data_IF_480319340435
#
_entry.id   IF_480319340435
#
_cell.length_a   1.000
_cell.length_b   1.000
_cell.length_c   1.000
_cell.angle_alpha   90.00
_cell.angle_beta   90.00
_cell.angle_gamma   90.00
#
_symmetry.space_group_name_H-M   'P 1'
#
loop_
_entity.id
_entity.type
_entity.pdbx_description
1 polymer ?
#
# COMPACT_ATOMS: atom_id res chain seq x y z
N UNK A 1 -16.17 -10.10 -0.14
CA UNK A 1 -14.89 -9.40 -1.04
C UNK A 1 -14.85 -8.14 -1.04
N UNK A 2 -13.91 -7.52 -0.44
CA UNK A 2 -13.42 -6.09 -0.52
C UNK A 2 -13.68 -5.94 -1.39
N UNK A 3 -14.45 -4.07 -2.04
CA UNK A 3 -14.82 -3.82 -3.24
C UNK A 3 -13.18 -3.32 -3.77
N UNK A 4 -12.88 -3.98 -5.24
CA UNK A 4 -11.32 -2.90 -5.48
C UNK A 4 -11.85 -1.39 -5.18
N UNK A 5 -10.86 -1.10 -4.83
CA UNK A 5 -10.80 0.35 -4.55
C UNK A 5 -9.76 0.83 -5.42
N UNK A 6 -10.52 1.98 -6.65
CA UNK A 6 -10.03 2.36 -7.76
C UNK A 6 -9.06 3.35 -7.27
N UNK A 7 -8.03 3.62 -7.37
CA UNK A 7 -7.54 5.11 -6.91
C UNK A 7 -7.07 5.43 -7.74
N UNK A 8 -7.81 7.13 -8.38
CA UNK A 8 -7.43 8.18 -9.71
C UNK A 8 -6.28 8.55 -9.33
N UNK A 9 -5.27 8.22 -9.86
CA UNK A 9 -4.01 9.36 -9.24
C UNK A 9 -3.77 10.53 -10.66
N UNK A 10 -4.29 11.51 -10.50
CA UNK A 10 -4.22 12.40 -11.29
C UNK A 10 -3.03 13.54 -11.30
N UNK A 11 -1.83 13.00 -10.65
CA UNK A 11 -0.34 13.55 -10.65
C UNK A 11 0.81 12.73 -11.28
N UNK A 12 1.45 13.56 -11.79
CA UNK A 12 2.79 12.87 -12.83
C UNK A 12 4.15 12.93 -11.62
N UNK A 13 3.80 11.82 -10.68
CA UNK A 13 4.87 11.08 -10.35
C UNK A 13 5.57 10.38 -10.35
N UNK A 14 7.00 10.14 -10.46
CA UNK A 14 8.03 8.63 -10.45
C UNK A 14 6.86 7.54 -10.44
N UNK A 15 6.31 6.49 -11.19
CA UNK A 15 5.84 5.63 -10.81
C UNK A 15 6.91 4.20 -10.82
N UNK A 16 6.80 3.74 -9.97
CA UNK A 16 7.40 2.31 -9.49
C UNK A 16 6.69 1.60 -9.74
N UNK A 17 7.19 0.90 -11.09
CA UNK A 17 7.01 -0.40 -11.94
C UNK A 17 7.03 -1.66 -10.70
N UNK A 18 6.24 -2.49 -10.58
CA UNK A 18 7.01 -3.74 -10.15
C UNK A 18 6.36 -4.99 -11.04
N UNK A 19 7.73 -6.17 -10.96
CA UNK A 19 6.72 -7.30 -12.08
C UNK A 19 6.40 -7.86 -11.12
N UNK A 20 5.42 -8.67 -11.26
CA UNK A 20 3.95 -9.39 -9.83
C UNK A 20 4.19 -10.40 -11.13
N UNK A 21 3.55 -11.59 -10.50
CA UNK A 21 3.29 -13.12 -10.98
C UNK A 21 1.60 -12.85 -10.90
N UNK A 22 0.83 -13.02 -11.02
CA UNK A 22 -0.55 -13.15 -10.52
C UNK A 22 -1.41 -14.07 -11.74
N UNK A 23 -2.14 -14.64 -11.04
CA UNK A 23 -3.18 -15.60 -11.97
C UNK A 23 -4.48 -14.64 -11.82
N UNK A 24 -4.03 -14.71 -13.71
CA UNK A 24 -5.77 -14.09 -14.27
C UNK A 24 -6.93 -14.92 -14.77
N UNK A 25 -8.21 -14.79 -14.47
CA UNK A 25 -9.34 -16.20 -14.41
C UNK A 25 -9.64 -15.27 -16.14
N UNK A 26 -9.52 -16.31 -17.35
CA UNK A 26 -9.59 -16.74 -18.51
C UNK A 26 -11.51 -16.94 -18.72
N UNK A 27 -11.56 -17.98 -17.83
CA UNK A 27 -13.13 -18.07 -17.65
C UNK A 27 -14.05 -18.77 -16.64
N UNK A 28 -14.67 -18.57 -16.66
CA UNK A 28 -15.98 -19.46 -15.37
C UNK A 28 -16.80 -19.61 -15.68
N UNK A 29 -17.38 -20.84 -15.23
CA UNK A 29 -18.30 -22.11 -15.59
C UNK A 29 -18.64 -22.39 -14.18
N UNK A 30 -20.34 -22.50 -14.29
CA UNK A 30 -20.77 -23.37 -13.08
C UNK A 30 -21.13 -24.30 -13.91
N UNK A 31 -21.11 -25.87 -12.54
CA UNK A 31 -21.12 -26.98 -13.33
C UNK A 31 -22.06 -27.61 -12.53
N UNK A 32 -22.98 -28.85 -13.11
CA UNK A 32 -23.67 -29.74 -12.35
C UNK A 32 -23.55 -30.88 -12.63
N UNK A 33 -23.64 -31.84 -11.66
CA UNK A 33 -23.27 -33.05 -12.20
C UNK A 33 -24.01 -33.56 -11.35
N UNK A 34 -24.98 -34.67 -12.06
CA UNK A 34 -25.95 -35.35 -11.42
C UNK A 34 -25.33 -36.81 -11.33
N UNK A 35 -25.37 -37.93 -9.94
CA UNK A 35 -25.18 -39.02 -9.93
C UNK A 35 -25.67 -39.54 -9.18
N UNK A 36 -26.71 -40.39 -10.17
CA UNK A 36 -27.90 -41.34 -9.44
C UNK A 36 -27.24 -43.11 -8.71
N UNK A 37 -27.82 -43.42 -8.24
CA UNK A 37 -27.09 -44.56 -7.71
C UNK A 37 -28.22 -45.48 -6.58
N UNK A 38 -27.70 -46.89 -6.55
CA UNK A 38 -28.04 -47.58 -5.53
C UNK A 38 -27.10 -48.86 -4.96
N UNK A 39 -27.39 -48.85 -3.55
CA UNK A 39 -26.99 -49.31 -2.92
C UNK A 39 -27.29 -50.06 -1.77
N UNK A 40 -26.77 -51.35 -1.85
CA UNK A 40 -27.30 -52.48 -1.19
C UNK A 40 -26.49 -52.15 0.36
N UNK A 41 -27.82 -52.11 1.61
CA UNK A 41 -27.15 -51.73 3.03
C UNK A 41 -26.65 -53.03 3.33
N UNK A 42 -25.52 -53.58 4.20
CA UNK A 42 -25.04 -54.53 5.12
C UNK A 42 -25.98 -54.97 5.85
N UNK A 43 -27.14 -54.40 6.71
CA UNK A 43 -27.93 -54.69 7.38
C UNK A 43 -29.18 -54.33 6.62
N UNK A 44 -30.50 -55.17 7.32
CA UNK A 44 -31.65 -54.69 7.18
C UNK A 44 -31.78 -53.06 7.86
N UNK A 45 -32.46 -52.17 7.10
CA UNK A 45 -32.81 -50.93 7.31
C UNK A 45 -34.33 -50.24 7.96
N UNK A 46 -34.62 -50.32 9.21
CA UNK A 46 -36.15 -49.42 9.16
C UNK A 46 -36.22 -48.40 8.55
N UNK A 47 -35.26 -47.46 8.39
CA UNK A 47 -35.19 -46.21 7.60
C UNK A 47 -33.94 -45.45 7.98
N UNK A 48 -33.58 -44.63 7.09
CA UNK A 48 -32.71 -43.62 6.95
C UNK A 48 -32.56 -42.67 7.66
N UNK A 49 -31.70 -42.38 8.53
CA UNK A 49 -31.72 -41.35 9.53
C UNK A 49 -31.12 -39.37 8.60
N UNK A 50 -29.91 -40.19 8.01
CA UNK A 50 -29.71 -38.85 7.06
C UNK A 50 -28.27 -39.38 6.35
N UNK A 51 -28.11 -38.58 5.17
CA UNK A 51 -26.37 -39.03 4.35
C UNK A 51 -25.54 -37.68 4.48
N UNK A 52 -24.85 -37.68 4.66
CA UNK A 52 -23.91 -37.07 4.54
C UNK A 52 -22.55 -37.16 3.49
N UNK A 53 -22.44 -35.81 2.47
CA UNK A 53 -21.56 -36.13 1.21
C UNK A 53 -21.04 -34.94 0.98
N UNK A 54 -19.57 -35.60 0.86
CA UNK A 54 -18.44 -34.76 0.70
C UNK A 54 -17.72 -34.34 -0.86
N UNK A 55 -17.00 -34.07 -1.50
CA UNK A 55 -16.43 -34.17 -2.50
C UNK A 55 -14.97 -34.34 -2.31
N UNK A 56 -14.32 -35.43 -2.85
CA UNK A 56 -13.14 -35.61 -2.60
C UNK A 56 -12.29 -35.45 -3.56
N UNK A 57 -10.53 -35.53 -3.62
CA UNK A 57 -9.84 -35.38 -4.96
C UNK A 57 -10.63 -34.68 -6.52
N UNK A 58 -11.01 -33.94 -6.55
CA UNK A 58 -11.62 -33.15 -7.16
C UNK A 58 -10.40 -32.21 -8.22
N UNK A 59 -10.40 -32.90 -9.44
CA UNK A 59 -9.28 -32.60 -10.47
C UNK A 59 -9.75 -31.87 -12.02
N UNK A 60 -9.16 -30.91 -12.52
CA UNK A 60 -9.33 -30.08 -13.65
C UNK A 60 -8.62 -30.73 -14.28
N UNK A 61 -8.47 -30.59 -16.01
CA UNK A 61 -7.85 -31.45 -16.66
C UNK A 61 -8.57 -30.51 -17.87
N UNK A 62 -7.39 -29.48 -18.69
CA UNK A 62 -7.70 -28.39 -20.11
C UNK A 62 -7.59 -29.65 -21.03
N UNK A 63 -8.88 -29.25 -22.03
CA UNK A 63 -8.24 -29.85 -23.47
C UNK A 63 -7.92 -28.55 -24.41
N UNK A 64 -6.71 -28.61 -24.56
CA UNK A 64 -6.25 -27.24 -25.64
C UNK A 64 -6.41 -27.47 -27.29
N UNK A 65 -6.85 -26.61 -27.80
CA UNK A 65 -6.82 -26.89 -29.62
C UNK A 65 -5.44 -25.88 -29.96
N UNK A 66 -4.50 -26.43 -30.58
CA UNK A 66 -3.39 -25.92 -31.50
C UNK A 66 -4.37 -25.75 -33.00
N UNK A 67 -4.24 -24.35 -33.06
CA UNK A 67 -4.86 -23.91 -34.50
C UNK A 67 -3.33 -23.56 -35.79
N UNK A 68 -3.33 -24.74 -35.68
CA UNK A 68 -1.75 -25.13 -37.00
C UNK A 68 -2.78 -24.20 -38.07
N UNK A 69 -2.17 -22.69 -38.16
CA UNK A 69 -2.46 -22.35 -39.77
C UNK A 69 -1.59 -23.34 -40.75
N UNK A 70 -2.69 -24.54 -41.54
CA UNK A 70 -2.25 -25.15 -42.36
C UNK A 70 -1.89 -24.13 -43.62
N UNK A 71 -0.11 -24.06 -43.60
CA UNK A 71 0.52 -23.63 -44.79
C UNK A 71 2.11 -23.60 -44.54
N UNK A 72 2.94 -23.82 -45.73
CA UNK A 72 4.20 -24.22 -45.06
C UNK A 72 5.07 -23.57 -44.32
N UNK A 73 5.85 -24.39 -43.46
CA UNK A 73 6.58 -23.37 -42.73
C UNK A 73 7.76 -23.04 -43.12
N UNK A 74 8.08 -21.58 -43.72
CA UNK A 74 8.90 -20.69 -44.05
C UNK A 74 9.77 -20.65 -42.34
N UNK A 75 10.52 -20.66 -41.99
CA UNK A 75 11.41 -20.72 -40.80
C UNK A 75 11.80 -19.58 -40.94
N UNK A 76 11.77 -17.92 -40.47
CA UNK A 76 12.00 -17.34 -40.86
C UNK A 76 13.05 -16.80 -39.20
N UNK A 77 14.48 -16.57 -39.11
CA UNK A 77 15.12 -16.62 -38.19
C UNK A 77 14.63 -15.21 -37.78
N UNK A 78 14.54 -15.29 -36.20
CA UNK A 78 13.93 -14.04 -35.66
C UNK A 78 12.80 -13.49 -35.06
N UNK A 79 11.77 -13.89 -35.72
CA UNK A 79 10.41 -14.43 -35.53
C UNK A 79 9.83 -15.40 -34.46
N UNK A 80 9.54 -15.24 -32.69
CA UNK A 80 8.80 -16.46 -31.86
C UNK A 80 7.88 -16.39 -32.37
N UNK A 81 7.52 -17.44 -33.41
CA UNK A 81 5.72 -18.04 -33.39
C UNK A 81 5.03 -18.19 -32.49
N UNK A 82 4.51 -17.11 -31.85
CA UNK A 82 3.41 -17.33 -30.94
C UNK A 82 2.71 -18.71 -31.19
N UNK A 83 2.85 -20.08 -31.01
CA UNK A 83 1.85 -20.99 -31.26
C UNK A 83 0.49 -20.06 -30.94
N UNK A 84 -0.90 -19.92 -31.26
CA UNK A 84 -1.74 -19.46 -30.37
C UNK A 84 -2.96 -20.71 -30.02
N UNK A 85 -2.34 -21.00 -28.55
CA UNK A 85 -2.81 -22.40 -28.00
C UNK A 85 -4.23 -21.90 -27.21
N UNK A 86 -5.61 -22.18 -27.66
CA UNK A 86 -6.52 -22.09 -27.09
C UNK A 86 -6.82 -23.02 -26.40
N UNK A 87 -7.77 -22.52 -25.08
CA UNK A 87 -8.72 -23.76 -24.24
C UNK A 87 -9.75 -23.90 -24.78
N UNK A 88 -10.30 -25.52 -25.10
CA UNK A 88 -11.60 -24.99 -25.22
C UNK A 88 -12.75 -26.04 -24.31
N UNK A 89 -12.20 -27.24 -23.61
CA UNK A 89 -12.76 -27.65 -22.41
C UNK A 89 -12.14 -27.91 -21.58
N UNK A 90 -13.23 -28.45 -20.38
CA UNK A 90 -12.84 -29.04 -19.25
C UNK A 90 -13.39 -30.29 -18.74
N UNK A 91 -12.31 -31.16 -18.42
CA UNK A 91 -12.93 -32.44 -17.72
C UNK A 91 -12.54 -32.36 -17.00
N UNK A 92 -13.77 -32.24 -15.66
CA UNK A 92 -13.68 -32.26 -13.75
C UNK A 92 -14.15 -33.56 -13.27
N UNK A 93 -12.95 -35.13 -12.78
CA UNK A 93 -13.38 -35.74 -12.18
C UNK A 93 -12.69 -35.76 -10.79
N UNK A 94 -14.09 -36.41 -9.73
CA UNK A 94 -13.68 -36.00 -8.29
C UNK A 94 -14.49 -37.60 -7.93
N UNK A 95 -14.26 -37.33 -6.56
CA UNK A 95 -15.08 -38.64 -6.05
C UNK A 95 -16.26 -37.96 -5.00
N UNK A 96 -17.12 -38.65 -5.34
CA UNK A 96 -18.39 -38.60 -4.08
C UNK A 96 -18.52 -39.04 -3.20
N UNK A 97 -17.97 -38.92 -2.18
CA UNK A 97 -17.78 -39.68 -0.58
C UNK A 97 -18.95 -39.57 -0.15
N UNK A 98 -19.62 -40.22 0.16
CA UNK A 98 -20.75 -40.36 1.34
C UNK A 98 -20.76 -41.26 2.46
N UNK A 99 -21.53 -40.82 3.19
CA UNK A 99 -21.73 -41.77 4.71
C UNK A 99 -23.15 -41.66 4.79
N UNK A 100 -23.36 -43.07 5.41
CA UNK A 100 -24.77 -43.18 4.99
C UNK A 100 -25.42 -43.59 6.67
N UNK A 101 -26.06 -42.65 7.57
CA UNK A 101 -26.51 -42.80 8.82
C UNK A 101 -28.06 -44.07 8.30
N UNK A 102 -28.58 -44.99 9.40
CA UNK A 102 -29.69 -45.49 9.11
C UNK A 102 -29.86 -46.48 10.40
N UNK A 103 -31.08 -46.68 10.54
CA UNK A 103 -31.53 -47.58 12.14
C UNK A 103 -32.05 -49.25 11.35
N UNK A 104 -31.32 -49.79 12.18
CA UNK A 104 -31.91 -51.50 11.89
C UNK A 104 -32.53 -51.85 12.90
N UNK A 105 -32.94 -53.38 12.44
CA UNK A 105 -33.84 -53.37 13.09
C UNK A 105 -34.14 -53.87 14.49
N UNK A 106 -32.89 -53.50 15.29
CA UNK A 106 -32.61 -53.65 16.36
C UNK A 106 -32.80 -52.03 17.25
N UNK A 107 -33.17 -51.15 15.85
CA UNK A 107 -33.11 -49.79 16.59
C UNK A 107 -31.83 -49.08 16.83
N UNK A 108 -30.97 -49.98 16.83
CA UNK A 108 -29.78 -49.12 16.30
C UNK A 108 -29.66 -48.50 15.39
N UNK A 109 -28.81 -46.98 16.13
CA UNK A 109 -28.02 -46.69 14.39
C UNK A 109 -26.56 -47.10 13.87
N UNK A 110 -26.78 -47.36 12.89
CA UNK A 110 -25.44 -48.14 12.17
C UNK A 110 -25.16 -47.09 10.68
N UNK A 111 -23.90 -47.27 10.44
CA UNK A 111 -23.42 -46.39 9.03
C UNK A 111 -22.94 -46.99 8.57
N UNK A 112 -22.59 -46.46 6.97
CA UNK A 112 -21.85 -47.52 6.18
C UNK A 112 -21.44 -45.88 4.95
N UNK A 113 -20.22 -46.08 3.72
CA UNK A 113 -19.71 -45.63 3.71
C UNK A 113 -19.95 -45.57 1.95
N UNK A 114 -19.55 -45.18 1.12
CA UNK A 114 -19.89 -45.17 -0.22
C UNK A 114 -18.87 -44.37 -0.95
N UNK A 115 -18.20 -44.82 -1.76
CA UNK A 115 -17.25 -43.71 -3.39
C UNK A 115 -17.66 -43.39 -4.03
N UNK A 116 -18.34 -42.90 -4.87
CA UNK A 116 -18.77 -42.81 -6.45
C UNK A 116 -17.80 -41.82 -7.09
N UNK A 117 -16.98 -42.28 -8.04
CA UNK A 117 -16.24 -41.62 -9.22
C UNK A 117 -17.35 -40.91 -10.18
N UNK A 118 -16.80 -39.56 -10.01
CA UNK A 118 -18.01 -39.08 -11.45
C UNK A 118 -16.94 -38.11 -12.48
N UNK A 119 -17.47 -37.86 -13.56
CA UNK A 119 -16.34 -37.07 -14.33
C UNK A 119 -17.35 -36.42 -15.59
N UNK A 120 -17.09 -34.95 -15.39
CA UNK A 120 -18.22 -34.31 -16.76
C UNK A 120 -16.90 -33.59 -17.48
N UNK A 121 -17.75 -33.35 -18.82
CA UNK A 121 -16.63 -32.90 -19.75
C UNK A 121 -17.80 -31.32 -19.88
N UNK A 122 -17.23 -30.46 -19.76
CA UNK A 122 -17.80 -29.09 -19.66
C UNK A 122 -17.11 -28.24 -21.25
N UNK A 123 -17.79 -27.55 -22.24
CA UNK A 123 -17.61 -26.97 -23.32
C UNK A 123 -17.49 -25.40 -22.73
N UNK A 124 -15.97 -24.89 -22.86
CA UNK A 124 -16.31 -23.50 -23.24
C UNK A 124 -16.99 -22.58 -24.22
N UNK A 125 -17.85 -21.66 -24.02
CA UNK A 125 -18.50 -20.74 -24.75
C UNK A 125 -18.06 -20.64 -26.25
N UNK A 126 -16.58 -20.20 -25.84
CA UNK A 126 -15.62 -19.81 -27.14
C UNK A 126 -14.67 -20.38 -26.54
N UNK A 127 -13.54 -21.11 -27.42
CA UNK A 127 -12.19 -21.09 -27.19
C UNK A 127 -11.08 -19.69 -27.02
N UNK A 128 -10.41 -19.82 -25.68
CA UNK A 128 -9.82 -18.79 -25.08
C UNK A 128 -8.46 -18.87 -25.64
N UNK A 129 -7.72 -17.88 -25.59
CA UNK A 129 -6.41 -17.41 -26.02
C UNK A 129 -5.66 -17.69 -24.61
N UNK A 130 -4.72 -18.51 -24.85
CA UNK A 130 -3.70 -18.51 -23.71
C UNK A 130 -2.24 -18.34 -24.17
N UNK A 131 -1.08 -17.87 -23.28
CA UNK A 131 0.16 -17.81 -23.78
C UNK A 131 0.87 -18.55 -23.42
N UNK A 132 1.08 -19.58 -22.51
CA UNK A 132 1.44 -20.34 -22.42
C UNK A 132 0.74 -21.78 -21.30
N UNK A 133 0.58 -22.38 -22.32
CA UNK A 133 -0.10 -23.65 -21.92
C UNK A 133 -0.18 -24.77 -20.05
N UNK A 134 1.10 -24.50 -19.69
CA UNK A 134 2.13 -25.08 -18.67
C UNK A 134 1.52 -23.88 -17.69
N UNK A 135 0.97 -22.57 -17.38
CA UNK A 135 0.74 -21.77 -16.33
C UNK A 135 -0.97 -21.99 -16.25
N UNK A 136 -1.25 -22.44 -17.70
CA UNK A 136 -3.09 -22.54 -16.90
C UNK A 136 -3.64 -24.06 -16.30
N UNK A 137 -4.34 -23.57 -15.42
CA UNK A 137 -4.68 -24.43 -14.47
C UNK A 137 -6.24 -24.07 -14.00
N UNK A 138 -6.99 -24.83 -13.10
CA UNK A 138 -8.26 -25.10 -12.66
C UNK A 138 -8.51 -25.16 -11.71
N UNK A 139 -9.40 -23.84 -11.27
CA UNK A 139 -9.71 -23.61 -9.48
C UNK A 139 -11.14 -23.89 -9.41
N UNK A 140 -11.41 -24.41 -8.11
CA UNK A 140 -12.59 -24.66 -7.94
C UNK A 140 -13.33 -24.25 -6.66
N UNK A 141 -14.44 -23.59 -7.01
CA UNK A 141 -15.27 -22.70 -6.06
C UNK A 141 -16.48 -23.09 -5.48
N UNK A 142 -16.74 -22.71 -4.03
CA UNK A 142 -18.59 -23.02 -4.43
C UNK A 142 -18.98 -24.35 -4.41
N UNK A 143 -17.93 -25.40 -3.97
CA UNK A 143 -18.38 -26.86 -4.09
C UNK A 143 -19.86 -27.29 -3.14
N UNK A 144 -20.92 -27.75 -3.36
CA UNK A 144 -22.18 -27.80 -2.90
C UNK A 144 -22.20 -29.62 -3.58
N UNK A 145 -23.24 -29.48 -2.40
CA UNK A 145 -23.51 -31.39 -2.81
C UNK A 145 -25.11 -31.13 -2.17
N UNK A 146 -26.27 -31.91 -2.65
CA UNK A 146 -27.35 -32.08 -2.55
C UNK A 146 -27.63 -33.54 -2.64
N UNK A 147 -28.60 -33.75 -1.75
CA UNK A 147 -28.66 -35.39 -1.94
C UNK A 147 -30.42 -35.77 -1.84
N UNK A 148 -31.18 -36.23 -2.60
CA UNK A 148 -32.17 -36.96 -2.25
C UNK A 148 -31.93 -38.32 -2.19
N UNK A 149 -33.09 -39.29 -1.65
CA UNK A 149 -32.44 -40.92 -0.96
C UNK A 149 -34.26 -41.29 -1.10
N UNK A 150 -34.30 -42.77 -1.32
CA UNK A 150 -35.35 -43.54 -1.55
C UNK A 150 -34.85 -44.87 -0.60
N UNK A 151 -35.91 -44.87 0.53
CA UNK A 151 -35.57 -46.44 0.90
C UNK A 151 -36.15 -47.55 -0.18
N UNK A 152 -36.25 -48.01 -1.11
CA UNK A 152 -37.15 -48.80 -2.08
C UNK A 152 -37.18 -49.90 -1.07
N UNK A 153 -36.55 -50.47 -0.57
CA UNK A 153 -36.37 -51.88 0.39
C UNK A 153 -35.54 -51.69 1.89
N UNK A 154 -36.10 -52.74 2.65
CA UNK A 154 -35.33 -52.68 4.12
C UNK A 154 -33.82 -52.79 3.34
N UNK A 155 -33.14 -53.38 2.81
CA UNK A 155 -31.74 -53.54 2.10
C UNK A 155 -31.09 -52.61 0.99
N UNK A 156 -32.29 -51.80 0.34
CA UNK A 156 -31.83 -51.24 -1.29
C UNK A 156 -32.40 -49.84 -1.06
N UNK A 157 -31.17 -48.86 -1.18
CA UNK A 157 -31.30 -47.49 -0.93
C UNK A 157 -30.94 -46.85 -2.45
N UNK A 158 -32.17 -46.32 -2.89
CA UNK A 158 -32.00 -45.47 -4.10
C UNK A 158 -30.95 -43.97 -4.09
N UNK A 159 -30.86 -43.10 -4.49
CA UNK A 159 -29.65 -41.86 -4.27
C UNK A 159 -29.86 -41.17 -5.26
N UNK A 160 -30.10 -40.16 -5.60
CA UNK A 160 -29.51 -38.99 -6.82
C UNK A 160 -28.63 -37.95 -5.95
N UNK A 161 -27.39 -37.81 -5.63
CA UNK A 161 -27.00 -37.00 -5.65
C UNK A 161 -26.46 -35.50 -6.80
N UNK A 162 -27.13 -34.17 -6.36
CA UNK A 162 -26.42 -33.40 -7.47
C UNK A 162 -25.57 -32.17 -7.01
N UNK A 163 -24.26 -32.71 -7.74
CA UNK A 163 -23.53 -31.91 -7.20
C UNK A 163 -22.93 -30.63 -8.05
N UNK A 164 -22.74 -29.35 -6.96
CA UNK A 164 -22.91 -27.96 -7.96
C UNK A 164 -21.30 -27.32 -7.48
N UNK A 165 -20.96 -26.71 -8.23
CA UNK A 165 -19.28 -26.06 -8.04
C UNK A 165 -19.19 -25.29 -9.28
N UNK A 166 -18.01 -24.22 -8.58
CA UNK A 166 -17.78 -23.35 -9.99
C UNK A 166 -16.02 -23.87 -10.35
N UNK A 167 -16.11 -23.69 -11.70
CA UNK A 167 -14.46 -24.07 -12.04
C UNK A 167 -13.94 -22.61 -13.55
N UNK A 168 -13.05 -22.81 -12.21
CA UNK A 168 -12.37 -21.04 -13.16
C UNK A 168 -11.22 -21.61 -13.65
N UNK A 169 -11.24 -21.74 -14.76
CA UNK A 169 -9.90 -21.67 -15.58
C UNK A 169 -8.93 -20.10 -15.45
N UNK A 170 -7.99 -20.19 -15.17
CA UNK A 170 -6.92 -19.46 -14.65
C UNK A 170 -5.78 -19.65 -14.97
N UNK A 171 -4.77 -18.22 -15.68
CA UNK A 171 -3.73 -18.46 -16.20
C UNK A 171 -2.51 -17.21 -15.29
N UNK A 172 -1.39 -17.97 -14.93
CA UNK A 172 -0.53 -17.56 -14.33
C UNK A 172 0.66 -16.64 -15.26
N UNK A 173 0.31 -14.67 -15.29
CA UNK A 173 0.56 -13.95 -15.88
C UNK A 173 1.88 -13.10 -15.03
N UNK A 174 3.09 -12.97 -15.40
CA UNK A 174 3.76 -12.00 -15.43
C UNK A 174 3.22 -10.59 -16.00
N UNK A 175 3.00 -9.69 -14.97
CA UNK A 175 2.38 -8.17 -15.23
C UNK A 175 3.07 -7.47 -14.66
N UNK A 176 3.33 -6.18 -15.43
CA UNK A 176 4.10 -4.53 -14.81
C UNK A 176 2.95 -3.96 -14.00
N UNK A 177 2.91 -4.53 -12.54
CA UNK A 177 1.83 -3.13 -11.66
C UNK A 177 2.87 -2.20 -11.63
N UNK A 178 2.10 -0.84 -11.77
CA UNK A 178 2.20 0.32 -11.11
C UNK A 178 1.52 0.06 -9.39
N UNK A 179 2.84 -0.10 -8.61
CA UNK A 179 2.73 0.47 -7.28
C UNK A 179 2.42 1.79 -7.32
N UNK A 180 1.55 2.58 -5.97
CA UNK A 180 1.18 3.47 -5.52
C UNK A 180 1.61 3.58 -4.51
N UNK A 181 2.60 4.35 -3.93
CA UNK A 181 3.26 4.36 -2.31
C UNK A 181 1.61 4.87 -1.28
N UNK A 182 1.34 3.80 -0.37
CA UNK A 182 -0.09 4.39 0.66
C UNK A 182 0.54 5.73 0.71
N UNK A 183 -0.46 6.46 0.57
CA UNK A 183 -0.24 8.36 0.86
C UNK A 183 0.21 7.91 2.34
N UNK A 184 1.30 8.68 2.70
CA UNK A 184 1.49 8.46 4.53
C UNK A 184 0.74 9.78 4.21
N UNK A 185 -0.87 9.74 4.64
CA UNK A 185 -0.55 10.97 5.79
C UNK A 185 -0.30 12.38 5.82
N UNK A 186 -0.18 13.37 5.78
CA UNK A 186 0.48 14.38 6.56
C UNK A 186 0.78 14.46 8.06
N UNK A 187 1.77 14.04 8.86
CA UNK A 187 1.70 13.93 10.02
C UNK A 187 1.01 15.50 10.95
N UNK A 188 -0.28 15.05 11.87
CA UNK A 188 -0.33 16.14 12.33
C UNK A 188 0.13 16.92 13.02
N UNK A 189 0.41 18.58 13.18
CA UNK A 189 1.27 19.36 14.40
C UNK A 189 2.54 19.54 13.51
N UNK A 190 3.25 20.55 14.26
CA UNK A 190 4.63 20.47 14.47
C UNK A 190 5.78 19.54 14.38
N UNK A 191 6.48 19.27 13.18
CA UNK A 191 7.67 18.29 12.89
C UNK A 191 8.83 18.88 13.96
N UNK A 192 8.89 19.80 13.94
CA UNK A 192 10.91 20.83 14.49
C UNK A 192 10.05 20.38 16.25
N UNK A 193 11.17 19.56 17.37
CA UNK A 193 10.95 19.37 18.27
C UNK A 193 11.55 20.65 18.79
N UNK A 194 10.76 21.35 20.24
CA UNK A 194 10.93 22.17 20.86
C UNK A 194 10.84 23.53 19.88
N UNK A 195 9.90 23.91 19.30
CA UNK A 195 9.69 24.65 18.19
C UNK A 195 9.62 26.21 19.11
N UNK A 196 9.13 26.18 19.90
CA UNK A 196 8.71 27.64 20.59
C UNK A 196 10.76 27.67 21.46
N UNK A 197 11.58 27.20 21.38
CA UNK A 197 12.70 27.09 21.79
C UNK A 197 12.80 27.37 23.38
N UNK A 198 12.40 26.64 24.14
CA UNK A 198 12.40 26.80 25.92
C UNK A 198 13.00 25.99 26.13
N UNK A 199 13.75 24.82 25.85
CA UNK A 199 14.41 23.82 26.54
C UNK A 199 16.40 24.04 26.28
N UNK A 200 17.18 24.94 27.22
CA UNK A 200 18.18 25.01 26.83
C UNK A 200 19.10 23.97 28.13
N UNK A 201 20.17 23.79 27.70
CA UNK A 201 21.08 22.81 28.40
C UNK A 201 22.24 24.12 29.53
N UNK A 202 22.28 25.42 28.72
CA UNK A 202 23.15 26.63 29.15
C UNK A 202 22.24 28.32 28.20
N UNK A 203 22.91 29.19 28.35
CA UNK A 203 22.84 30.26 27.46
C UNK A 203 22.60 30.06 26.42
N UNK A 204 23.66 29.37 25.86
CA UNK A 204 24.23 29.36 24.41
C UNK A 204 23.69 27.90 23.80
N UNK A 205 23.46 26.99 24.05
CA UNK A 205 22.71 25.77 23.77
C UNK A 205 21.56 25.15 23.86
N UNK A 206 20.65 25.37 23.23
CA UNK A 206 19.55 24.74 22.82
C UNK A 206 19.79 23.02 23.26
N UNK A 207 18.49 22.44 23.77
CA UNK A 207 18.61 20.99 23.61
C UNK A 207 18.23 20.14 22.40
N UNK A 208 17.07 20.86 21.83
CA UNK A 208 16.98 20.25 20.69
C UNK A 208 17.35 20.77 19.11
N UNK A 209 18.33 22.03 19.41
CA UNK A 209 18.84 22.44 18.14
C UNK A 209 20.60 22.63 18.12
N UNK A 210 20.96 22.27 17.03
CA UNK A 210 22.39 23.07 16.75
C UNK A 210 22.14 24.79 16.67
N UNK A 211 23.26 25.25 17.46
CA UNK A 211 23.77 26.60 17.52
C UNK A 211 24.97 27.02 17.79
N UNK A 212 25.50 27.80 17.01
CA UNK A 212 26.22 28.97 16.60
C UNK A 212 26.27 30.42 16.89
N UNK A 213 26.94 31.24 17.41
CA UNK A 213 26.92 32.84 17.77
C UNK A 213 25.20 33.02 18.16
N UNK A 214 24.56 31.67 18.88
CA UNK A 214 23.34 31.94 19.32
C UNK A 214 22.77 31.89 20.96
N UNK A 215 21.92 33.12 21.46
CA UNK A 215 22.12 32.61 22.99
C UNK A 215 20.64 33.12 23.01
N UNK A 216 20.21 32.77 24.27
CA UNK A 216 18.30 32.18 24.30
C UNK A 216 18.54 34.16 25.27
N UNK A 217 17.27 34.19 24.95
CA UNK A 217 16.72 35.64 25.52
C UNK A 217 15.13 35.72 26.29
N UNK A 218 14.66 36.21 27.28
CA UNK A 218 13.63 36.20 27.44
C UNK A 218 12.20 36.97 27.07
N UNK A 219 13.04 38.00 25.99
CA UNK A 219 12.36 38.33 24.89
C UNK A 219 11.44 37.67 24.04
N UNK A 220 10.10 36.90 24.41
CA UNK A 220 10.33 36.04 23.06
C UNK A 220 8.33 36.01 22.86
N UNK A 221 7.99 35.65 21.65
CA UNK A 221 6.84 35.85 21.18
C UNK A 221 5.79 34.66 22.74
N UNK A 222 6.42 33.71 22.76
CA UNK A 222 5.42 32.42 23.44
C UNK A 222 6.36 31.72 24.53
N UNK A 223 5.71 31.65 25.32
CA UNK A 223 7.06 31.06 26.11
C UNK A 223 8.07 31.64 26.94
N UNK A 224 8.50 31.32 27.45
CA UNK A 224 9.50 31.94 28.28
C UNK A 224 11.21 32.24 27.52
N UNK A 225 10.88 31.65 26.62
CA UNK A 225 12.97 32.01 26.14
C UNK A 225 12.40 32.05 24.75
N UNK A 226 13.23 32.49 23.67
CA UNK A 226 13.54 32.53 22.68
C UNK A 226 15.02 32.45 21.61
N UNK A 227 15.51 31.99 20.69
CA UNK A 227 16.82 32.51 20.51
C UNK A 227 17.20 33.57 19.55
N UNK A 228 18.37 34.27 20.37
CA UNK A 228 18.69 35.35 19.81
C UNK A 228 19.75 34.94 18.82
N UNK A 229 20.12 35.19 17.36
CA UNK A 229 21.02 34.79 16.56
C UNK A 229 21.97 36.27 16.48
N UNK A 230 23.72 35.85 16.24
CA UNK A 230 24.56 36.90 16.48
C UNK A 230 24.45 37.73 17.90
N UNK A 231 24.06 37.42 19.10
CA UNK A 231 23.96 37.69 20.44
C UNK A 231 25.65 37.64 20.82
N UNK A 232 26.70 36.92 20.51
CA UNK A 232 27.73 36.81 21.45
C UNK A 232 28.77 37.24 20.44
N UNK A 233 28.53 37.43 19.18
CA UNK A 233 29.46 38.79 18.46
C UNK A 233 28.45 39.18 17.37
N UNK A 234 27.97 40.37 17.18
CA UNK A 234 26.76 40.77 16.34
C UNK A 234 27.78 41.18 14.51
N UNK A 235 28.97 40.95 14.79
CA UNK A 235 29.97 40.92 13.48
C UNK A 235 30.13 39.30 13.13
N UNK A 236 30.14 38.49 13.67
CA UNK A 236 30.37 37.27 13.43
C UNK A 236 28.85 36.57 12.86
N UNK A 237 28.86 35.66 11.46
CA UNK A 237 27.68 34.85 11.10
C UNK A 237 27.37 34.24 12.83
N UNK A 238 26.01 33.70 12.08
CA UNK A 238 25.17 32.72 13.88
C UNK A 238 23.97 31.68 12.75
N UNK A 239 24.22 30.01 13.45
CA UNK A 239 22.93 29.54 13.10
C UNK A 239 22.51 28.86 14.22
N UNK A 240 21.05 28.71 13.86
CA UNK A 240 20.52 28.05 14.61
C UNK A 240 19.56 26.90 13.54
N UNK A 241 19.82 25.15 14.05
CA UNK A 241 19.66 24.39 12.97
C UNK A 241 19.01 23.46 13.73
N UNK A 242 17.78 22.47 13.42
CA UNK A 242 17.95 21.33 13.64
C UNK A 242 17.31 20.11 12.11
N UNK A 243 17.93 19.14 12.76
CA UNK A 243 17.16 17.67 11.68
C UNK A 243 16.26 17.33 12.16
N UNK A 244 14.95 17.32 11.49
CA UNK A 244 13.69 16.51 11.34
C UNK A 244 13.76 15.00 10.45
N UNK A 245 13.73 14.31 11.56
CA UNK A 245 14.01 12.53 10.99
C UNK A 245 12.88 11.69 11.20
N UNK A 246 11.79 12.56 11.17
CA UNK A 246 10.25 11.54 11.67
C UNK A 246 9.15 12.66 10.92
N UNK A 247 8.04 12.12 10.20
CA UNK A 247 7.45 12.60 9.95
C UNK A 247 7.01 13.43 8.62
N UNK A 248 8.78 12.67 7.98
CA UNK A 248 9.21 13.46 6.55
C UNK A 248 8.48 12.54 5.60
N UNK A 249 7.25 12.53 4.40
CA UNK A 249 6.89 12.18 3.50
C UNK A 249 7.13 12.70 2.17
N UNK A 250 7.36 11.23 1.31
CA UNK A 250 7.44 12.28 -0.07
C UNK A 250 6.29 12.51 -0.84
N UNK A 251 6.32 13.34 -2.11
CA UNK A 251 5.41 13.88 -2.85
C UNK A 251 4.33 15.26 -2.04
N UNK A 252 5.26 15.71 -0.97
CA UNK A 252 4.45 16.82 -0.07
C UNK A 252 4.90 17.97 -0.19
N UNK A 253 4.36 19.10 0.33
CA UNK A 253 4.65 20.91 0.65
C UNK A 253 5.18 20.61 1.96
N UNK A 254 6.05 21.17 2.26
CA UNK A 254 6.04 21.56 4.00
C UNK A 254 5.76 23.27 4.15
N UNK A 255 4.69 23.60 5.27
CA UNK A 255 4.93 24.79 4.91
C UNK A 255 6.02 25.50 7.06
N UNK A 256 7.17 26.19 6.89
CA UNK A 256 8.03 26.93 7.76
C UNK A 256 7.35 27.87 8.09
N UNK A 257 6.74 28.05 9.70
CA UNK A 257 6.60 29.29 9.85
C UNK A 257 6.78 29.23 11.28
N UNK A 258 7.56 30.79 11.63
CA UNK A 258 8.64 31.36 12.73
C UNK A 258 8.31 32.61 13.08
N UNK A 259 8.36 33.23 14.14
CA UNK A 259 8.67 34.88 14.32
C UNK A 259 9.58 34.98 14.40
N UNK A 260 9.96 36.46 13.91
CA UNK A 260 11.04 37.08 13.94
C UNK A 260 10.61 38.33 14.63
N UNK A 261 11.93 39.01 15.49
CA UNK A 261 12.68 40.46 15.67
C UNK A 261 13.65 40.52 15.46
N UNK A 262 13.99 41.68 15.11
CA UNK A 262 15.40 42.19 15.81
C UNK A 262 15.87 43.04 16.81
N UNK A 263 16.66 42.97 17.48
CA UNK A 263 17.17 43.61 18.51
C UNK A 263 18.23 44.77 18.30
N UNK A 264 17.53 45.89 18.45
CA UNK A 264 18.73 47.33 18.35
C UNK A 264 19.51 47.32 19.45
N UNK A 265 20.71 46.91 19.69
CA UNK A 265 21.94 46.87 20.36
C UNK A 265 22.50 48.57 20.27
N UNK A 266 22.99 49.17 20.96
CA UNK A 266 23.82 50.26 21.44
C UNK A 266 23.81 51.49 20.33
N UNK A 267 24.97 51.00 19.12
CA UNK A 267 24.65 52.71 18.01
C UNK A 267 23.94 52.20 16.88
N UNK A 268 22.72 51.15 17.04
CA UNK A 268 21.52 51.45 16.69
C UNK A 268 22.01 51.27 14.80
N UNK A 269 22.90 50.43 14.39
CA UNK A 269 23.85 50.01 12.75
C UNK A 269 22.90 48.51 13.18
N UNK A 270 21.91 48.83 11.69
CA UNK A 270 20.99 47.68 11.56
C UNK A 270 21.60 46.92 10.22
N UNK A 271 22.45 45.91 9.69
CA UNK A 271 22.95 46.07 8.59
C UNK A 271 23.37 44.41 9.06
N UNK A 272 22.51 43.20 8.76
CA UNK A 272 22.48 41.74 8.53
C UNK A 272 21.43 41.66 7.87
N UNK A 273 21.31 40.28 6.74
CA UNK A 273 20.39 39.45 6.57
C UNK A 273 20.07 38.14 7.47
N UNK A 274 18.45 37.28 7.33
CA UNK A 274 18.59 36.25 7.93
C UNK A 274 17.97 35.22 6.65
N UNK A 275 18.38 34.45 6.66
CA UNK A 275 18.12 33.33 5.82
C UNK A 275 17.53 32.30 6.62
N UNK A 276 16.29 31.30 6.11
CA UNK A 276 15.50 30.98 6.68
C UNK A 276 15.11 29.86 5.36
N UNK A 277 15.62 28.95 5.82
CA UNK A 277 15.74 27.57 5.10
C UNK A 277 15.26 26.28 5.72
N UNK A 278 14.83 25.26 4.50
CA UNK A 278 14.49 23.91 5.10
C UNK A 278 14.62 23.49 3.79
N UNK A 279 15.83 22.21 3.97
CA UNK A 279 16.98 21.65 3.24
C UNK A 279 16.65 19.73 3.39
N UNK A 280 15.96 19.31 2.38
CA UNK A 280 15.56 18.15 2.19
C UNK A 280 17.05 17.07 1.53
N UNK A 281 16.87 16.00 2.42
CA UNK A 281 17.70 15.06 2.30
C UNK A 281 17.30 13.38 2.33
N UNK A 282 17.76 12.95 1.08
CA UNK A 282 17.42 11.18 1.24
C UNK A 282 18.51 10.77 2.15
N UNK A 283 18.13 9.35 1.82
CA UNK A 283 18.44 8.24 2.52
C UNK A 283 19.86 8.74 2.95
N UNK A 284 20.69 8.57 2.01
CA UNK A 284 22.41 8.95 1.44
C UNK A 284 22.90 10.02 2.44
N UNK A 285 21.93 10.70 2.74
CA UNK A 285 22.57 12.36 3.67
C UNK A 285 22.40 13.22 2.11
N UNK A 286 22.13 12.80 0.98
CA UNK A 286 22.32 13.89 0.06
C UNK A 286 21.15 14.55 0.06
N UNK A 287 21.59 16.09 0.02
CA UNK A 287 20.94 17.14 -0.11
C UNK A 287 19.86 17.09 -1.45
N UNK A 288 18.34 16.87 -1.51
CA UNK A 288 18.15 16.78 -3.06
C UNK A 288 16.51 17.55 -2.99
N UNK A 289 16.77 18.63 -2.46
CA UNK A 289 15.73 20.21 -2.32
C UNK A 289 16.23 21.07 -1.51
N UNK A 290 15.74 22.39 -1.34
CA UNK A 290 15.46 23.62 -0.50
C UNK A 290 14.35 24.56 -0.61
N UNK A 291 13.61 24.95 0.33
CA UNK A 291 12.84 25.62 0.28
C UNK A 291 13.52 26.98 1.19
N UNK A 292 13.37 27.94 0.59
CA UNK A 292 14.61 29.29 1.68
C UNK A 292 14.06 30.63 1.27
N UNK A 293 13.83 31.56 2.06
CA UNK A 293 13.66 33.02 2.26
C UNK A 293 14.71 33.72 3.21
N UNK A 294 14.98 34.68 2.09
CA UNK A 294 16.27 36.06 3.11
C UNK A 294 15.70 36.81 3.49
N UNK A 295 15.57 37.22 4.93
CA UNK A 295 15.06 38.40 5.30
C UNK A 295 16.28 39.79 5.47
N UNK A 296 15.86 40.47 4.93
CA UNK A 296 17.02 41.61 5.05
C UNK A 296 16.55 42.40 6.79
N UNK A 297 17.91 43.01 7.44
CA UNK A 297 17.57 43.27 9.06
C UNK A 297 16.17 44.49 8.63
N UNK A 298 16.30 45.36 7.66
CA UNK A 298 15.61 46.53 7.32
C UNK A 298 14.06 45.45 7.20
N UNK A 299 13.29 44.63 6.80
CA UNK A 299 12.38 44.48 7.01
C UNK A 299 12.03 43.37 8.12
N UNK A 300 12.71 43.24 9.13
CA UNK A 300 12.43 42.45 10.34
C UNK A 300 11.92 43.84 11.44
N UNK A 301 10.65 43.87 11.97
CA UNK A 301 10.45 44.71 13.24
C UNK A 301 11.38 45.31 14.48
N UNK A 302 11.69 45.89 14.60
CA UNK A 302 12.42 46.06 16.11
C UNK A 302 12.25 46.01 17.15
N UNK A 303 10.51 46.41 17.27
CA UNK A 303 9.82 45.89 18.87
C UNK A 303 9.15 45.27 18.70
N UNK A 304 8.35 43.92 17.85
CA UNK A 304 7.35 43.52 17.52
C UNK A 304 7.90 42.17 16.75
N UNK A 305 7.06 40.85 17.24
CA UNK A 305 7.24 39.89 16.76
C UNK A 305 6.53 39.93 15.40
N UNK A 306 7.42 39.50 14.04
CA UNK A 306 6.32 39.77 12.93
C UNK A 306 6.84 37.77 12.62
N UNK A 307 5.63 37.08 11.89
CA UNK A 307 5.33 35.74 11.48
C UNK A 307 5.66 36.05 10.19
N UNK A 308 6.68 34.94 9.71
CA UNK A 308 7.23 34.67 8.57
C UNK A 308 6.56 33.55 8.27
N UNK A 309 6.22 33.11 6.82
CA UNK A 309 5.91 31.48 6.88
C UNK A 309 6.46 31.61 5.18
N UNK A 310 6.99 30.27 4.88
CA UNK A 310 8.15 29.92 3.77
C UNK A 310 7.49 28.39 3.40
N UNK A 311 6.93 28.07 2.37
CA UNK A 311 6.47 27.21 1.59
C UNK A 311 7.41 26.10 0.72
N UNK A 312 7.54 25.13 0.84
CA UNK A 312 9.15 24.64 0.04
C UNK A 312 8.10 24.25 -1.12
N UNK A 313 9.03 23.63 -1.89
CA UNK A 313 8.40 23.19 -3.13
C UNK A 313 8.10 21.50 -2.51
N UNK A 314 7.61 20.45 -3.55
CA UNK A 314 6.77 19.66 -3.69
C UNK A 314 8.25 18.38 -3.60
N UNK A 315 8.68 18.23 -2.18
CA UNK A 315 9.57 16.85 -1.74
C UNK A 315 9.66 15.59 -3.54
N UNK A 316 10.81 14.93 -3.24
CA UNK A 316 11.18 13.68 -4.66
C UNK A 316 10.49 12.64 -3.58
N UNK A 317 10.62 11.20 -4.37
CA UNK A 317 10.16 10.30 -3.86
C UNK A 317 11.08 9.72 -2.63
N UNK A 318 12.38 10.50 -3.05
CA UNK A 318 13.30 9.76 -2.30
C UNK A 318 14.14 10.54 -1.08
N UNK A 319 12.82 11.39 -0.85
CA UNK A 319 13.29 12.06 0.67
C UNK A 319 13.01 11.20 2.19
N UNK A 320 13.96 11.67 2.79
CA UNK A 320 14.26 10.73 4.23
C UNK A 320 13.87 11.70 5.47
N UNK A 321 14.59 12.82 5.38
CA UNK A 321 14.86 14.07 6.76
C UNK A 321 14.92 15.05 5.62
N UNK A 322 14.56 16.28 6.83
CA UNK A 322 14.74 17.44 6.59
C UNK A 322 15.40 18.32 7.53
N UNK A 323 15.98 19.07 7.17
CA UNK A 323 16.78 20.01 8.37
C UNK A 323 16.65 21.77 8.13
N UNK A 324 15.36 22.14 9.33
CA UNK A 324 15.74 23.63 9.57
C UNK A 324 16.88 24.31 9.68
N UNK A 325 17.03 25.52 9.37
CA UNK A 325 18.56 26.54 9.69
C UNK A 325 17.87 28.12 9.13
N UNK A 326 18.40 28.31 10.23
CA UNK A 326 18.85 29.91 10.34
C UNK A 326 19.97 30.30 10.05
N UNK A 327 20.38 31.15 9.36
CA UNK A 327 21.47 31.61 8.95
C UNK A 327 21.76 33.28 9.34
N UNK A 328 22.30 33.95 10.66
CA UNK A 328 22.71 35.13 10.41
C UNK A 328 23.99 35.48 9.86
N UNK A 329 23.40 36.45 9.00
CA UNK A 329 25.17 36.71 7.87
C UNK A 329 25.17 38.76 8.32
N UNK A 330 25.50 39.18 9.00
CA UNK A 330 26.12 40.18 9.53
C UNK A 330 26.90 41.13 8.41
N UNK A 331 26.53 42.26 8.03
CA UNK A 331 27.64 43.45 7.16
C UNK A 331 28.58 43.90 8.06
N UNK A 332 29.54 44.45 7.34
CA UNK A 332 30.36 45.31 8.13
C UNK A 332 29.69 46.12 9.17
N UNK A 333 30.34 46.51 10.43
CA UNK A 333 29.69 47.30 11.13
C UNK A 333 28.36 47.12 11.94
N UNK A 334 27.84 45.52 11.77
CA UNK A 334 26.11 45.46 12.21
C UNK A 334 26.42 45.20 13.84
N UNK A 335 25.72 46.01 14.53
CA UNK A 335 25.39 46.16 15.57
C UNK A 335 24.02 45.04 16.42
N UNK A 336 23.10 44.70 15.54
CA UNK A 336 22.12 44.37 15.73
C UNK A 336 21.72 42.83 15.61
N UNK A 337 20.56 41.74 16.52
CA UNK A 337 20.56 40.68 16.56
C UNK A 337 19.23 40.41 16.14
N UNK A 338 19.21 38.99 15.25
CA UNK A 338 17.70 38.92 15.04
C UNK A 338 17.70 37.64 16.13
N UNK A 339 16.08 38.06 16.95
CA UNK A 339 15.43 36.69 18.01
C UNK A 339 14.55 35.73 17.22
N UNK A 340 14.39 34.79 16.98
CA UNK A 340 13.81 34.33 16.21
C UNK A 340 12.91 32.87 17.35
N UNK A 341 11.37 32.41 17.30
CA UNK A 341 10.94 32.16 18.20
C UNK A 341 9.83 31.58 17.75
N UNK A 342 8.58 30.61 18.48
CA UNK A 342 7.50 29.39 18.11
C UNK A 342 7.95 29.47 16.05
N UNK A 343 9.01 28.34 16.04
CA UNK A 343 9.53 27.82 14.98
C UNK A 343 8.33 26.32 14.87
N UNK A 344 7.63 26.32 13.75
CA UNK A 344 6.65 25.19 13.25
C UNK A 344 6.76 24.58 11.77
N UNK A 345 7.40 23.24 12.02
CA UNK A 345 7.32 23.33 10.34
C UNK A 345 6.12 21.77 10.39
N UNK A 346 5.31 22.25 9.52
CA UNK A 346 4.05 21.88 8.95
C UNK A 346 4.15 20.92 7.70
N UNK A 347 3.35 19.74 7.57
CA UNK A 347 3.23 19.10 6.21
C UNK A 347 2.29 19.25 5.59
N UNK A 348 2.13 20.21 4.31
CA UNK A 348 1.00 20.53 3.95
C UNK A 348 -0.15 19.59 3.13
N UNK A 349 -0.98 19.12 3.49
CA UNK A 349 -1.75 18.85 2.61
C UNK A 349 -2.01 18.79 1.29
N UNK A 350 -1.96 17.84 0.23
CA UNK A 350 -2.75 18.78 -1.14
C UNK A 350 -3.75 18.81 -1.04
N UNK A 351 -4.59 19.98 -1.20
CA UNK A 351 -5.82 20.52 -1.01
C UNK A 351 -6.72 19.24 -2.66
N UNK A 352 -7.24 18.19 -1.92
CA UNK A 352 -8.04 17.48 -3.06
C UNK A 352 -9.20 18.75 -3.25
N UNK A 353 -9.20 19.01 -4.06
CA UNK A 353 -10.58 20.22 -4.83
C UNK A 353 -11.47 18.04 -5.54
N UNK A 354 -12.21 17.60 -4.60
CA UNK A 354 -13.09 16.53 -5.28
C UNK A 354 -14.44 17.56 -6.02
#
# INVERSE_FOLDING_TARGET
MSVPQQFFLTEQQFVRCIEIKVPVVIEAAEVQVVVDNHITLPELALKIDKIIASVRDLKGNLIFVDETKSGDIVLVPGHKHHREVKVRKIIISGILHKQIFYVNKNNEVRHTAEDIPFTKMIDLSKPKDVDNRSDVFVQFHSVDVDINWELVRASRLHQTAVIVLTAKVAEDRQIFVQTCPRPRECPEGNLARDGGLEVWADDSHPVFWGASNVAQTTISHGGSFAAELGRLNPQLPGSLFQMVSRGIVAGRQYRLTFYVREDALGHKHSSFSLNAEVLFFDESGLQIGVGSQTLSSTSIPETAYTQVQITTPITRDNVATAMIRFSFTPSQNNTNTAKVDDVTLECVPLTTNF
#
